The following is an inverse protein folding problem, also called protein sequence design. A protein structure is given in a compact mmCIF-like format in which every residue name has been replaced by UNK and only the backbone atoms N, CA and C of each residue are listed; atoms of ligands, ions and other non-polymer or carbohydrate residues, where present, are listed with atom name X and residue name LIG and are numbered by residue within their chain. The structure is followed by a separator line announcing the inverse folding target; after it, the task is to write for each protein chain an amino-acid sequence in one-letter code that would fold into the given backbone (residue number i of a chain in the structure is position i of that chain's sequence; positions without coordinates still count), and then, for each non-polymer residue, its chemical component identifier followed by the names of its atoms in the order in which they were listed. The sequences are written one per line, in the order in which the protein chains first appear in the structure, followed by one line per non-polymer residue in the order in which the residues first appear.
data_IF_258229202104
#
_entry.id   IF_258229202104
#
_cell.length_a   1.000
_cell.length_b   1.000
_cell.length_c   1.000
_cell.angle_alpha   90.00
_cell.angle_beta   90.00
_cell.angle_gamma   90.00
#
_symmetry.space_group_name_H-M   'P 1'
#
loop_
_entity.id
_entity.type
_entity.pdbx_description
1 polymer ?
#
# COMPACT_ATOMS: atom_id res chain seq x y z
N UNK A 1 29.23 -32.49 26.24
CA UNK A 1 29.35 -31.86 24.81
C UNK A 1 28.07 -31.91 23.84
N UNK A 2 26.82 -32.22 24.23
CA UNK A 2 25.99 -32.44 22.95
C UNK A 2 24.62 -31.35 23.39
N UNK A 3 24.45 -30.80 24.39
CA UNK A 3 23.25 -30.16 24.83
C UNK A 3 23.72 -28.67 24.29
N UNK A 4 24.72 -28.04 24.07
CA UNK A 4 25.01 -26.31 23.77
C UNK A 4 24.84 -26.17 22.54
N UNK A 5 24.66 -27.32 21.35
CA UNK A 5 24.52 -27.27 19.62
C UNK A 5 23.43 -26.90 19.48
N UNK A 6 22.30 -27.86 20.42
CA UNK A 6 20.99 -27.78 19.88
C UNK A 6 20.05 -26.35 20.29
N UNK A 7 20.54 -25.66 21.52
CA UNK A 7 20.24 -24.38 21.64
C UNK A 7 20.22 -23.40 20.73
N UNK A 8 21.86 -23.51 20.52
CA UNK A 8 22.32 -22.40 19.53
C UNK A 8 21.51 -22.43 18.23
N UNK A 9 21.17 -23.86 17.28
CA UNK A 9 20.37 -23.91 16.30
C UNK A 9 18.80 -23.35 16.10
N UNK A 10 18.55 -23.60 17.65
CA UNK A 10 16.86 -23.20 17.76
C UNK A 10 16.96 -21.57 17.53
N UNK A 11 17.81 -20.99 18.47
CA UNK A 11 17.42 -19.36 18.34
C UNK A 11 18.13 -19.11 17.31
N UNK A 12 18.80 -19.87 16.07
CA UNK A 12 18.93 -18.71 15.06
C UNK A 12 17.95 -19.22 14.18
N UNK A 13 16.88 -20.35 14.23
CA UNK A 13 15.91 -20.51 13.54
C UNK A 13 14.90 -19.93 13.72
N UNK A 14 14.53 -19.51 15.53
CA UNK A 14 13.46 -18.12 16.17
C UNK A 14 13.77 -17.11 15.18
N UNK A 15 14.73 -16.85 15.34
CA UNK A 15 15.42 -15.24 15.25
C UNK A 15 15.36 -14.78 13.21
N UNK A 16 15.81 -15.97 12.99
CA UNK A 16 15.39 -15.91 11.16
C UNK A 16 13.95 -16.03 10.80
N UNK A 17 12.94 -16.64 11.31
CA UNK A 17 11.51 -16.59 11.46
C UNK A 17 10.79 -15.18 11.84
N UNK A 18 11.67 -14.33 12.79
CA UNK A 18 11.10 -12.98 13.17
C UNK A 18 11.71 -12.11 12.32
N UNK A 19 12.66 -12.31 11.28
CA UNK A 19 13.11 -11.35 10.59
C UNK A 19 12.39 -11.68 9.12
N UNK A 20 12.03 -12.52 8.66
CA UNK A 20 11.24 -12.97 7.67
C UNK A 20 9.80 -12.80 7.99
N UNK A 21 9.27 -12.78 9.15
CA UNK A 21 8.27 -12.06 9.61
C UNK A 21 8.22 -10.30 9.42
N UNK A 22 8.94 -9.95 9.90
CA UNK A 22 9.58 -8.36 10.43
C UNK A 22 9.21 -7.56 8.58
N UNK A 23 9.67 -8.64 7.77
CA UNK A 23 9.92 -8.01 5.78
C UNK A 23 8.61 -8.19 5.43
N UNK A 24 7.54 -8.92 6.01
CA UNK A 24 6.21 -8.91 5.63
C UNK A 24 4.81 -7.73 6.18
N UNK A 25 5.39 -7.21 7.08
CA UNK A 25 4.39 -6.03 7.87
C UNK A 25 4.61 -5.04 7.20
N UNK A 26 5.75 -4.85 6.09
CA UNK A 26 5.98 -3.85 5.43
C UNK A 26 6.53 -2.38 5.89
N UNK A 27 6.84 -1.41 4.90
CA UNK A 27 6.67 0.16 5.67
C UNK A 27 5.85 0.93 5.34
N UNK A 28 5.45 1.75 6.23
CA UNK A 28 4.44 3.08 6.65
C UNK A 28 4.84 4.29 6.08
N UNK A 29 4.28 4.94 5.23
CA UNK A 29 4.37 6.47 5.25
C UNK A 29 3.28 6.87 5.25
N UNK A 30 2.98 8.62 5.53
CA UNK A 30 2.21 8.98 5.53
C UNK A 30 2.14 10.64 4.75
N UNK A 31 1.07 10.60 3.88
CA UNK A 31 1.28 12.14 3.17
C UNK A 31 0.95 13.45 3.96
N UNK A 32 1.49 14.88 3.30
CA UNK A 32 0.67 15.53 3.70
C UNK A 32 -0.67 16.18 4.43
N UNK A 33 -1.69 15.20 3.27
CA UNK A 33 -2.64 15.58 3.50
C UNK A 33 -3.28 14.15 4.22
N UNK A 34 -2.33 13.37 5.13
CA UNK A 34 -2.97 12.28 6.07
C UNK A 34 -3.05 10.56 5.54
N UNK A 35 -3.01 10.45 4.53
CA UNK A 35 -3.55 9.26 4.07
C UNK A 35 -1.99 8.07 4.11
N UNK A 36 -2.42 7.07 4.87
CA UNK A 36 -1.37 6.12 5.33
C UNK A 36 -1.06 5.48 3.92
N UNK A 37 0.22 5.14 3.39
CA UNK A 37 0.21 4.17 2.71
C UNK A 37 1.12 2.77 2.88
N UNK A 38 1.04 1.68 3.81
CA UNK A 38 1.96 0.63 4.35
C UNK A 38 2.38 -0.13 3.05
N UNK A 39 3.09 -0.24 2.42
CA UNK A 39 3.91 -0.73 1.52
C UNK A 39 4.65 -2.46 2.40
N UNK A 40 3.85 -3.32 1.55
CA UNK A 40 3.76 -4.56 2.03
C UNK A 40 4.69 -6.18 1.25
N UNK A 41 4.79 -5.85 0.02
CA UNK A 41 5.54 -6.35 -0.82
C UNK A 41 6.16 -5.51 -2.24
N UNK A 42 7.36 -5.45 -2.74
CA UNK A 42 7.70 -4.49 -3.58
C UNK A 42 9.09 -5.30 -4.05
N UNK A 43 10.11 -4.88 -4.82
CA UNK A 43 11.26 -5.43 -4.78
C UNK A 43 12.19 -5.70 -4.49
N UNK A 44 12.16 -5.69 -3.06
CA UNK A 44 12.77 -6.49 -1.65
C UNK A 44 12.49 -7.84 -1.57
N UNK A 45 11.63 -7.92 -1.82
CA UNK A 45 10.42 -9.06 -1.77
C UNK A 45 9.82 -10.16 -3.05
N UNK A 46 9.22 -9.35 -3.57
CA UNK A 46 8.45 -10.36 -4.59
C UNK A 46 9.28 -9.78 -6.52
N UNK A 47 10.04 -8.79 -6.20
CA UNK A 47 10.74 -8.30 -7.80
C UNK A 47 9.95 -7.02 -8.01
N UNK A 48 10.58 -5.99 -9.19
CA UNK A 48 10.05 -5.02 -9.34
C UNK A 48 8.96 -5.06 -10.26
N UNK A 49 8.30 -5.90 -10.76
CA UNK A 49 6.99 -5.88 -11.37
C UNK A 49 5.95 -5.40 -10.93
N UNK A 50 5.98 -5.45 -9.34
CA UNK A 50 4.61 -4.79 -8.79
C UNK A 50 5.49 -4.58 -7.55
N UNK A 51 4.15 -3.46 -6.96
CA UNK A 51 4.08 -2.71 -5.65
C UNK A 51 2.56 -2.97 -5.12
N UNK A 52 2.63 -3.80 -3.80
CA UNK A 52 1.17 -4.17 -3.01
C UNK A 52 1.57 -3.23 -2.05
N UNK A 53 0.23 -2.39 -1.23
CA UNK A 53 0.29 -2.08 -0.38
C UNK A 53 -1.45 -1.95 0.50
N UNK A 54 -1.34 -1.30 1.86
CA UNK A 54 -2.47 -0.83 2.24
C UNK A 54 -2.45 0.02 2.06
N UNK A 55 -3.22 0.98 1.57
CA UNK A 55 -3.87 2.71 1.96
C UNK A 55 -5.40 2.81 2.51
N UNK A 56 -5.14 3.61 3.18
CA UNK A 56 -6.18 4.26 4.47
C UNK A 56 -6.09 5.96 3.96
N UNK A 57 -6.88 5.58 3.90
CA UNK A 57 -7.37 7.22 3.18
C UNK A 57 -8.17 8.10 4.66
N UNK A 58 -8.02 8.97 5.21
CA UNK A 58 -8.70 9.36 6.57
C UNK A 58 -10.13 10.16 5.90
N UNK A 59 -10.88 10.35 7.07
CA UNK A 59 -11.98 10.88 6.92
C UNK A 59 -12.27 12.56 6.13
N UNK A 60 -13.39 12.61 4.82
CA UNK A 60 -13.41 13.70 4.41
C UNK A 60 -12.41 14.33 3.85
N UNK A 61 -11.17 13.08 2.94
CA UNK A 61 -10.29 13.73 2.27
C UNK A 61 -10.51 13.63 0.70
N UNK A 62 -10.20 14.79 0.17
CA UNK A 62 -9.94 14.71 -1.17
C UNK A 62 -8.49 15.14 -1.92
N UNK A 63 -7.95 13.96 -2.87
CA UNK A 63 -6.43 13.75 -3.12
C UNK A 63 -6.08 14.79 -4.06
N UNK A 64 -7.12 15.92 -5.02
CA UNK A 64 -7.24 16.32 -5.53
C UNK A 64 -6.79 15.60 -6.83
N UNK A 65 -6.92 16.16 -7.97
CA UNK A 65 -6.46 15.59 -9.44
C UNK A 65 -5.00 15.20 -9.65
N UNK A 66 -4.66 13.89 -10.14
CA UNK A 66 -3.20 13.41 -10.15
C UNK A 66 -3.18 12.40 -11.27
N UNK A 67 -1.87 11.53 -11.64
CA UNK A 67 -1.65 10.87 -12.46
C UNK A 67 -0.57 10.30 -11.63
N UNK A 68 -0.95 8.50 -12.62
CA UNK A 68 0.30 7.71 -11.77
C UNK A 68 0.72 7.63 -13.49
N UNK A 69 1.99 7.04 -12.95
CA UNK A 69 3.23 6.57 -14.12
C UNK A 69 3.38 5.28 -14.21
N UNK A 70 2.20 4.54 -13.49
CA UNK A 70 2.11 2.84 -13.78
C UNK A 70 0.50 2.58 -13.39
N UNK A 71 -0.10 1.63 -13.64
CA UNK A 71 -1.42 1.06 -14.12
C UNK A 71 -1.34 1.10 -12.23
N UNK A 72 -2.81 1.42 -11.35
CA UNK A 72 -3.09 1.42 -10.50
C UNK A 72 -4.26 0.81 -10.23
N UNK A 73 -4.02 -0.55 -9.62
CA UNK A 73 -5.25 -1.91 -9.38
C UNK A 73 -5.98 -1.39 -7.77
N UNK A 74 -6.84 -1.21 -7.22
CA UNK A 74 -7.22 -1.37 -5.95
C UNK A 74 -8.64 -1.35 -5.70
N UNK A 75 -8.83 -2.90 -4.41
CA UNK A 75 -9.95 -3.52 -3.54
C UNK A 75 -10.21 -2.55 -2.22
N UNK A 76 -11.51 -2.37 -2.23
CA UNK A 76 -12.06 -1.38 -1.09
C UNK A 76 -12.13 -2.96 0.13
N UNK A 77 -11.63 -2.51 0.98
CA UNK A 77 -11.85 -2.86 2.41
C UNK A 77 -12.50 -2.71 3.39
N UNK A 78 -12.51 -1.51 3.30
CA UNK A 78 -13.51 -0.75 4.98
C UNK A 78 -13.41 1.06 4.03
N UNK A 79 -15.36 1.22 3.99
CA UNK A 79 -15.20 2.70 4.61
C UNK A 79 -15.94 2.67 2.79
N UNK A 80 -15.84 3.81 1.37
CA UNK A 80 -16.33 4.39 0.62
C UNK A 80 -15.61 5.26 0.38
N UNK A 81 -15.40 5.12 -1.11
CA UNK A 81 -13.93 6.06 -2.03
C UNK A 81 -14.93 6.26 -3.11
N UNK A 82 -15.10 7.34 -2.75
CA UNK A 82 -15.37 7.67 -4.63
C UNK A 82 -13.87 8.03 -5.46
N UNK A 83 -13.65 7.51 -6.56
CA UNK A 83 -13.52 7.14 -7.58
C UNK A 83 -14.02 8.07 -8.59
N UNK A 84 -12.93 9.24 -9.13
CA UNK A 84 -13.04 9.91 -10.24
C UNK A 84 -12.20 9.34 -11.42
N UNK A 85 -12.76 9.06 -12.41
CA UNK A 85 -11.35 8.79 -13.49
C UNK A 85 -11.54 9.57 -14.50
N UNK A 86 -10.82 10.72 -15.19
CA UNK A 86 -11.12 11.93 -16.22
C UNK A 86 -12.70 11.90 -16.38
N UNK A 87 -12.90 12.82 -14.96
CA UNK A 87 -14.32 13.58 -14.19
C UNK A 87 -15.85 12.52 -14.64
N UNK A 88 -15.31 11.21 -14.39
CA UNK A 88 -16.42 10.37 -14.31
C UNK A 88 -16.45 9.87 -12.74
N UNK A 89 -17.36 10.20 -11.96
CA UNK A 89 -17.63 9.23 -10.60
C UNK A 89 -18.01 8.50 -10.19
N UNK A 90 -17.46 7.44 -9.42
CA UNK A 90 -18.35 6.54 -8.93
C UNK A 90 -17.50 5.90 -7.52
N UNK A 91 -18.53 5.61 -6.49
CA UNK A 91 -18.30 5.15 -5.37
C UNK A 91 -18.36 3.52 -5.16
N UNK A 92 -17.24 3.47 -4.73
CA UNK A 92 -16.64 2.13 -4.54
C UNK A 92 -16.85 2.08 -3.37
N UNK A 93 -17.49 0.82 -2.79
CA UNK A 93 -17.50 0.13 -1.94
C UNK A 93 -16.90 -1.71 -1.51
N UNK A 94 -16.92 -1.43 -0.17
CA UNK A 94 -16.10 -2.51 0.59
C UNK A 94 -16.50 -4.06 -0.51
N UNK A 95 -15.59 -4.60 -1.24
CA UNK A 95 -15.93 -5.65 -2.06
C UNK A 95 -15.57 -4.98 -3.56
N UNK A 96 -15.88 -4.02 -3.65
CA UNK A 96 -15.52 -3.20 -5.23
C UNK A 96 -13.99 -3.31 -5.64
N UNK A 97 -13.22 -3.54 -6.46
CA UNK A 97 -12.24 -2.81 -7.28
C UNK A 97 -12.43 -2.03 -8.05
N UNK A 98 -11.28 -0.87 -7.72
CA UNK A 98 -11.34 0.22 -8.87
C UNK A 98 -9.55 0.30 -9.84
N UNK A 99 -9.57 1.00 -11.30
CA UNK A 99 -8.28 0.91 -11.57
C UNK A 99 -8.02 2.04 -12.34
N UNK A 100 -6.98 2.15 -12.63
CA UNK A 100 -6.10 3.72 -13.28
C UNK A 100 -5.37 3.56 -14.20
N UNK A 101 -5.30 3.69 -15.36
CA UNK A 101 -4.40 3.33 -16.05
C UNK A 101 -3.75 4.92 -16.97
N UNK A 102 -2.46 4.84 -17.03
CA UNK A 102 -2.10 5.89 -17.48
C UNK A 102 -2.12 6.48 -19.38
N UNK A 103 -2.77 7.52 -18.91
CA UNK A 103 -2.69 8.63 -18.59
C UNK A 103 -3.66 9.43 -18.11
N UNK A 104 -4.66 8.12 -17.42
CA UNK A 104 -5.66 8.94 -16.92
C UNK A 104 -5.49 9.93 -15.74
N UNK A 105 -6.36 11.09 -15.72
CA UNK A 105 -6.29 12.01 -14.69
C UNK A 105 -6.95 11.34 -13.40
N UNK A 106 -6.58 10.89 -12.50
CA UNK A 106 -7.35 10.27 -11.07
C UNK A 106 -7.98 11.30 -10.34
N UNK A 107 -8.76 11.27 -9.13
CA UNK A 107 -9.00 11.53 -8.10
C UNK A 107 -9.90 11.14 -6.74
N UNK A 108 -9.09 10.89 -5.82
CA UNK A 108 -9.84 10.15 -4.58
C UNK A 108 -10.76 10.61 -3.75
N UNK A 109 -12.06 10.66 -3.48
CA UNK A 109 -12.11 11.23 -1.76
C UNK A 109 -13.30 10.16 -1.10
N UNK A 110 -13.05 10.91 0.36
CA UNK A 110 -13.41 9.94 1.04
C UNK A 110 -15.07 10.75 2.14
N UNK A 111 -16.15 10.19 2.53
CA UNK A 111 -16.64 10.88 3.59
C UNK A 111 -16.56 10.57 4.85
N UNK A 112 -17.02 10.68 5.75
CA UNK A 112 -16.79 10.54 7.44
C UNK A 112 -16.10 9.89 7.84
N UNK A 113 -16.31 8.34 6.92
CA UNK A 113 -15.88 7.23 8.04
C UNK A 113 -14.72 6.65 7.18
N UNK A 114 -14.22 7.82 6.18
CA UNK A 114 -12.66 7.49 5.42
C UNK A 114 -12.63 6.43 4.01
N UNK A 115 -12.12 6.04 3.92
CA UNK A 115 -11.47 4.34 3.12
C UNK A 115 -10.61 3.42 3.40
N UNK A 116 -10.49 2.34 3.38
CA UNK A 116 -8.75 1.49 3.39
C UNK A 116 -9.07 0.33 2.27
N UNK A 117 -7.74 0.50 1.32
CA UNK A 117 -7.67 -0.10 0.26
C UNK A 117 -6.44 -0.99 0.02
N UNK A 118 -6.97 -2.18 -0.40
CA UNK A 118 -5.22 -2.84 -0.88
C UNK A 118 -5.13 -2.12 -2.29
N UNK A 119 -3.90 -1.45 -2.35
CA UNK A 119 -3.32 -0.90 -3.78
C UNK A 119 -2.13 -1.36 -4.15
N UNK A 120 -2.13 -2.03 -5.29
CA UNK A 120 -1.36 -2.84 -6.74
C UNK A 120 -1.05 -1.70 -7.65
N UNK A 121 0.33 -1.51 -7.91
CA UNK A 121 1.13 -0.94 -9.04
C UNK A 121 1.91 -2.15 -9.69
N UNK A 122 1.74 -2.00 -10.90
CA UNK A 122 2.47 -2.26 -12.48
C UNK A 122 2.70 -1.63 -12.81
N UNK A 123 4.59 -0.79 -13.19
CA UNK A 123 5.56 -1.57 -12.60
C UNK A 123 5.24 -0.98 -11.18
N UNK A 124 6.02 -1.75 -10.39
CA UNK A 124 6.39 -1.47 -8.85
C UNK A 124 6.39 -0.14 -8.54
N UNK A 125 7.54 0.25 -9.78
CA UNK A 125 8.47 1.71 -8.88
C UNK A 125 7.24 2.55 -8.73
N UNK A 126 5.93 2.99 -9.15
CA UNK A 126 5.19 3.54 -8.95
C UNK A 126 5.38 3.85 -7.32
N UNK A 127 4.88 2.61 -6.25
CA UNK A 127 5.00 2.32 -5.16
C UNK A 127 6.07 3.39 -4.35
N UNK A 128 7.39 3.11 -4.87
CA UNK A 128 8.14 3.99 -4.35
C UNK A 128 8.41 5.04 -4.81
N UNK A 129 8.17 5.56 -6.05
CA UNK A 129 7.92 7.21 -6.51
C UNK A 129 6.79 7.85 -5.41
N UNK A 130 6.28 7.27 -4.45
CA UNK A 130 4.80 7.83 -3.98
C UNK A 130 5.56 7.98 -2.83
N UNK A 131 6.39 6.92 -2.29
CA UNK A 131 6.73 6.72 -0.80
C UNK A 131 7.95 7.73 -0.61
N UNK A 132 8.88 7.75 -1.64
CA UNK A 132 10.11 9.13 -1.32
C UNK A 132 9.42 10.17 -1.09
N UNK A 133 8.21 10.72 -1.57
CA UNK A 133 7.38 11.98 -1.30
C UNK A 133 6.52 12.04 -0.11
N UNK A 134 6.64 11.26 0.47
CA UNK A 134 5.49 11.00 1.86
C UNK A 134 6.80 10.57 3.46
N UNK A 135 6.51 10.89 4.60
CA UNK A 135 7.41 11.12 5.60
C UNK A 135 7.03 9.48 5.98
N UNK A 136 7.92 8.38 5.74
CA UNK A 136 8.63 7.04 6.79
C UNK A 136 7.66 7.40 8.29
N UNK A 137 7.22 6.67 8.66
CA UNK A 137 6.94 6.33 9.69
C UNK A 137 7.60 5.48 11.02
N UNK A 138 7.96 5.61 11.75
CA UNK A 138 8.52 4.61 13.20
C UNK A 138 8.02 2.84 12.69
#
# INVERSE_FOLDING_TARGET
MRRTAAFIVIAAALAAAAAAQDKLQGTTYRSPAGTTLRIMLDDSNVGPEVTVGEMIFPPNQDSGDHQHGAKEMFYVVSGELEHVVNGKSEILKPGMAGYVNPPDKVRHKTGAAGAKVVVIWTPGEEGKRIAARWKKEP
#
